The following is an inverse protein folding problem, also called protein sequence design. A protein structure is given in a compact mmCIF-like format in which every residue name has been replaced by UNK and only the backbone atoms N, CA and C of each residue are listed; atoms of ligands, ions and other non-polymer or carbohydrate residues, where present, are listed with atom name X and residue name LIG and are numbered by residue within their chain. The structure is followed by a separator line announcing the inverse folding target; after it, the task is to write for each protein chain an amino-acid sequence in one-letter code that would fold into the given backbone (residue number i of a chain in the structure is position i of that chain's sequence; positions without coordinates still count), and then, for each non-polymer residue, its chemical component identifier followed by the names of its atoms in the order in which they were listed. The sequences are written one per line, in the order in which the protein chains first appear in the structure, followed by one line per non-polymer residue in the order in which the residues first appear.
data_IF_868460342504
#
_entry.id   IF_868460342504
#
_cell.length_a   1.000
_cell.length_b   1.000
_cell.length_c   1.000
_cell.angle_alpha   90.00
_cell.angle_beta   90.00
_cell.angle_gamma   90.00
#
_symmetry.space_group_name_H-M   'P 1'
#
loop_
_entity.id
_entity.type
_entity.pdbx_description
1 polymer ?
#
# COMPACT_ATOMS: atom_id res chain seq x y z
N UNK A 1 45.78 53.50 -30.75
CA UNK A 1 46.18 52.51 -29.59
C UNK A 1 45.21 51.57 -29.34
N UNK A 2 44.74 50.44 -30.31
CA UNK A 2 43.95 49.63 -29.53
C UNK A 2 44.17 48.87 -28.21
N UNK A 3 42.97 48.86 -27.71
CA UNK A 3 43.25 48.12 -26.26
C UNK A 3 41.79 46.72 -26.43
N UNK A 4 42.44 45.31 -27.19
CA UNK A 4 41.27 44.18 -26.96
C UNK A 4 41.12 43.66 -25.91
N UNK A 5 39.93 43.76 -25.15
CA UNK A 5 39.17 43.14 -24.23
C UNK A 5 39.30 41.99 -24.82
N UNK A 6 39.78 40.61 -24.42
CA UNK A 6 40.10 39.45 -24.08
C UNK A 6 38.59 38.96 -23.41
N UNK A 7 37.76 38.27 -24.19
CA UNK A 7 36.73 37.33 -23.55
C UNK A 7 37.18 35.84 -22.88
N UNK A 8 37.24 36.09 -21.54
CA UNK A 8 37.64 35.19 -21.04
C UNK A 8 35.88 33.61 -21.33
N UNK A 9 36.77 32.79 -22.32
CA UNK A 9 35.76 31.55 -22.10
C UNK A 9 35.47 31.09 -20.95
N UNK A 10 34.34 30.44 -20.64
CA UNK A 10 33.76 29.61 -19.36
C UNK A 10 34.92 28.60 -19.56
N UNK A 11 35.49 28.21 -18.55
CA UNK A 11 36.09 27.04 -18.35
C UNK A 11 35.31 25.97 -18.48
N UNK A 12 35.98 24.48 -18.98
CA UNK A 12 34.54 23.37 -18.92
C UNK A 12 35.23 22.90 -17.49
N UNK A 13 33.78 22.83 -17.19
CA UNK A 13 33.73 22.15 -15.63
C UNK A 13 34.63 20.43 -15.81
N UNK A 14 35.41 20.37 -14.97
CA UNK A 14 36.01 19.30 -15.10
C UNK A 14 35.35 17.92 -15.31
N UNK A 15 35.64 17.63 -16.02
CA UNK A 15 35.30 15.93 -16.60
C UNK A 15 35.13 15.11 -15.12
N UNK A 16 34.13 14.61 -14.85
CA UNK A 16 34.52 13.57 -13.46
C UNK A 16 34.82 12.51 -13.75
N UNK A 17 35.73 11.94 -13.63
CA UNK A 17 36.30 10.43 -13.71
C UNK A 17 35.26 9.50 -13.87
N UNK A 18 35.20 8.90 -15.15
CA UNK A 18 34.20 7.63 -15.24
C UNK A 18 33.78 6.68 -14.54
N UNK A 19 32.67 7.49 -14.28
CA UNK A 19 31.73 6.13 -13.15
C UNK A 19 31.43 5.63 -13.48
N UNK A 20 30.88 3.80 -13.35
CA UNK A 20 30.18 2.83 -13.36
C UNK A 20 28.36 3.19 -13.67
N UNK A 21 28.02 4.62 -12.76
CA UNK A 21 26.51 5.06 -13.21
C UNK A 21 26.13 6.25 -13.41
N UNK A 22 27.37 6.53 -14.44
CA UNK A 22 26.96 7.57 -15.50
C UNK A 22 27.50 8.84 -14.98
N UNK A 23 27.45 10.16 -15.55
CA UNK A 23 27.41 11.35 -15.23
C UNK A 23 26.52 11.86 -13.61
N UNK A 24 27.13 13.44 -12.96
CA UNK A 24 26.16 13.72 -12.27
C UNK A 24 24.77 13.83 -12.78
N UNK A 25 23.47 13.54 -12.10
CA UNK A 25 22.53 13.82 -12.43
C UNK A 25 21.39 13.84 -10.59
N UNK A 26 20.46 15.29 -10.78
CA UNK A 26 19.30 15.27 -9.51
C UNK A 26 18.44 15.57 -10.62
N UNK A 27 16.99 15.19 -9.70
CA UNK A 27 15.92 15.08 -9.70
C UNK A 27 15.63 17.37 -9.75
N UNK A 28 15.23 18.31 -10.80
CA UNK A 28 14.45 19.17 -10.47
C UNK A 28 13.60 19.14 -10.38
N UNK A 29 12.35 19.37 -11.00
CA UNK A 29 10.80 19.28 -10.55
C UNK A 29 10.13 17.97 -11.28
N UNK A 30 9.33 17.79 -10.14
CA UNK A 30 8.27 16.17 -10.61
C UNK A 30 6.70 17.28 -11.12
N UNK A 31 6.54 16.69 -12.48
CA UNK A 31 5.16 16.58 -12.98
C UNK A 31 4.19 15.96 -12.64
N UNK A 32 3.17 15.70 -12.08
CA UNK A 32 1.75 14.55 -11.73
C UNK A 32 1.00 14.55 -12.56
N UNK A 33 0.80 14.07 -13.51
CA UNK A 33 -0.61 13.88 -14.45
C UNK A 33 -1.45 12.48 -14.46
N UNK A 34 -2.66 12.64 -14.19
CA UNK A 34 -3.91 11.77 -14.13
C UNK A 34 -3.90 11.29 -12.08
N UNK A 35 -3.38 11.92 -11.38
CA UNK A 35 -3.66 11.69 -9.90
C UNK A 35 -5.07 12.54 -9.76
N UNK A 36 -6.09 12.54 -10.63
CA UNK A 36 -7.42 13.03 -9.86
C UNK A 36 -7.95 12.62 -8.19
N UNK A 37 -7.83 11.44 -7.82
CA UNK A 37 -8.14 10.97 -6.69
C UNK A 37 -6.83 11.01 -5.12
N UNK A 38 -5.49 11.01 -6.07
CA UNK A 38 -4.69 9.92 -5.31
C UNK A 38 -3.81 11.53 -4.80
N UNK A 39 -3.57 11.52 -3.62
CA UNK A 39 -2.57 12.80 -3.00
C UNK A 39 -1.14 12.68 -3.66
N UNK A 40 -0.66 13.98 -3.89
CA UNK A 40 0.87 14.14 -4.39
C UNK A 40 1.86 13.79 -3.39
N UNK A 41 1.57 13.68 -2.06
CA UNK A 41 2.31 13.26 -0.94
C UNK A 41 2.62 11.58 -0.84
N UNK A 42 1.43 10.34 -1.13
CA UNK A 42 2.15 9.50 -1.81
C UNK A 42 2.83 8.91 -2.78
N UNK A 43 3.19 10.05 -4.05
CA UNK A 43 4.00 10.15 -4.43
C UNK A 43 5.22 10.56 -4.01
N UNK A 44 5.33 11.79 -3.13
CA UNK A 44 6.78 12.02 -2.53
C UNK A 44 7.16 11.49 -1.62
N UNK A 45 6.65 10.32 -1.17
CA UNK A 45 6.65 9.44 0.40
C UNK A 45 7.71 8.14 -1.09
N UNK A 46 7.30 7.57 -1.70
CA UNK A 46 7.84 6.58 -2.36
C UNK A 46 9.40 7.66 -3.70
N UNK A 47 8.86 8.80 -4.19
CA UNK A 47 10.37 8.90 -4.90
C UNK A 47 11.63 9.64 -3.64
N UNK A 48 10.85 9.85 -2.19
CA UNK A 48 12.14 10.04 -1.26
C UNK A 48 13.76 9.68 -1.60
N UNK A 49 13.77 8.09 -1.90
CA UNK A 49 15.19 7.31 -2.44
C UNK A 49 15.48 8.09 -3.73
N UNK A 50 14.88 8.49 -4.41
CA UNK A 50 15.40 8.78 -6.17
C UNK A 50 15.65 10.71 -5.70
N UNK A 51 15.27 11.66 -4.73
CA UNK A 51 15.99 12.45 -4.59
C UNK A 51 17.13 12.56 -4.09
N UNK A 52 17.26 11.98 -3.35
CA UNK A 52 18.41 11.45 -2.76
C UNK A 52 19.95 10.80 -3.15
N UNK A 53 19.38 10.37 -4.84
CA UNK A 53 20.53 9.89 -5.50
C UNK A 53 21.68 10.88 -6.72
N UNK A 54 23.07 10.78 -6.58
CA UNK A 54 23.67 11.84 -7.17
C UNK A 54 23.84 11.62 -8.82
N UNK A 55 23.68 10.39 -8.97
CA UNK A 55 24.02 10.30 -10.69
C UNK A 55 23.05 9.57 -11.30
N UNK A 56 23.12 9.69 -12.22
CA UNK A 56 21.99 8.75 -13.58
C UNK A 56 21.51 7.83 -13.12
N UNK A 57 22.90 6.39 -12.87
CA UNK A 57 22.79 5.28 -12.99
C UNK A 57 22.00 4.88 -11.82
N UNK A 58 22.28 5.58 -10.63
CA UNK A 58 21.54 5.57 -9.34
C UNK A 58 20.58 5.67 -9.49
N UNK A 59 19.73 6.75 -10.33
CA UNK A 59 18.32 7.72 -10.72
C UNK A 59 17.77 7.05 -10.75
N UNK A 60 18.16 5.56 -12.07
CA UNK A 60 17.08 5.19 -12.82
C UNK A 60 16.84 4.40 -12.51
N UNK A 61 17.56 3.88 -11.21
CA UNK A 61 17.48 2.50 -10.72
C UNK A 61 16.65 2.68 -9.25
N UNK A 62 16.44 3.87 -8.61
CA UNK A 62 15.88 4.30 -7.80
C UNK A 62 14.42 4.34 -8.33
N UNK A 63 14.28 5.00 -9.32
CA UNK A 63 13.07 5.36 -10.02
C UNK A 63 11.92 3.81 -10.48
N UNK A 64 13.53 2.38 -10.78
CA UNK A 64 12.66 1.36 -11.43
C UNK A 64 11.95 0.96 -9.83
N UNK A 65 12.81 0.90 -8.99
CA UNK A 65 12.59 1.02 -7.14
C UNK A 65 11.11 1.28 -6.52
N UNK A 66 10.80 2.67 -6.80
CA UNK A 66 9.92 3.30 -6.85
C UNK A 66 8.80 2.95 -7.94
N UNK A 67 8.73 2.58 -8.83
CA UNK A 67 8.05 2.13 -9.69
C UNK A 67 7.01 0.47 -9.21
N UNK A 68 8.31 -0.27 -8.98
CA UNK A 68 8.10 -1.87 -7.97
C UNK A 68 7.14 -1.26 -6.63
N UNK A 69 7.18 0.35 -6.00
CA UNK A 69 6.49 0.65 -4.70
C UNK A 69 5.18 0.75 -5.24
N UNK A 70 4.81 1.42 -5.88
CA UNK A 70 3.59 1.96 -6.64
C UNK A 70 3.41 1.16 -7.13
N UNK A 71 3.43 -0.27 -8.11
CA UNK A 71 2.82 -1.02 -8.32
C UNK A 71 2.16 -1.67 -6.86
N UNK A 72 2.89 -2.07 -6.37
CA UNK A 72 2.66 -2.31 -5.00
C UNK A 72 1.07 -2.25 -4.34
N UNK A 73 1.37 -0.47 -4.48
CA UNK A 73 0.02 0.05 -3.67
C UNK A 73 -1.07 -0.49 -4.90
N UNK A 74 -1.62 -1.24 -5.94
CA UNK A 74 -2.55 -2.21 -6.44
C UNK A 74 -3.40 -0.80 -6.85
N UNK A 75 -3.16 0.26 -6.63
CA UNK A 75 -3.87 1.72 -6.97
C UNK A 75 -4.05 2.29 -7.97
N UNK A 76 -3.10 1.76 -9.17
CA UNK A 76 -3.05 2.26 -10.14
C UNK A 76 -3.19 0.81 -11.73
N UNK A 77 -3.62 1.83 -12.80
CA UNK A 77 -3.75 0.40 -13.71
C UNK A 77 -2.42 0.91 -14.74
N UNK A 78 -1.87 1.93 -14.67
CA UNK A 78 -0.69 1.93 -15.23
C UNK A 78 -0.10 3.07 -14.79
N UNK A 79 1.46 2.99 -14.75
CA UNK A 79 2.02 4.02 -14.54
C UNK A 79 3.22 4.47 -15.24
N UNK A 80 3.80 5.47 -15.88
CA UNK A 80 4.68 5.66 -16.47
C UNK A 80 5.43 7.09 -15.98
N UNK A 81 7.16 6.69 -15.83
CA UNK A 81 8.08 7.62 -15.08
C UNK A 81 8.41 8.37 -16.51
N UNK A 82 8.75 9.37 -16.99
CA UNK A 82 9.63 10.34 -18.27
C UNK A 82 10.36 11.18 -17.45
N UNK A 83 11.82 10.43 -18.07
CA UNK A 83 13.06 11.72 -17.53
C UNK A 83 13.63 12.53 -18.60
N UNK A 84 12.49 13.58 -18.36
CA UNK A 84 13.11 15.18 -19.32
C UNK A 84 14.17 15.93 -19.30
N UNK A 85 14.15 16.80 -20.07
CA UNK A 85 15.24 17.81 -20.32
C UNK A 85 14.96 18.66 -18.75
N UNK A 86 15.50 19.38 -18.29
CA UNK A 86 15.31 20.56 -16.88
C UNK A 86 14.79 20.98 -17.67
N UNK A 87 13.79 21.74 -17.30
CA UNK A 87 13.16 23.27 -17.74
C UNK A 87 14.17 24.20 -16.98
N UNK A 88 15.16 24.47 -16.28
CA UNK A 88 15.70 25.23 -15.14
C UNK A 88 17.25 25.51 -16.28
N UNK A 89 17.49 24.64 -17.01
CA UNK A 89 18.25 24.29 -17.79
C UNK A 89 19.73 24.09 -17.62
N UNK A 90 19.90 23.72 -16.62
CA UNK A 90 21.19 23.02 -15.64
C UNK A 90 21.51 21.77 -16.57
N UNK A 91 23.23 21.38 -16.62
CA UNK A 91 23.26 20.27 -17.24
C UNK A 91 23.48 19.00 -15.92
N UNK A 92 22.69 19.36 -14.86
CA UNK A 92 23.21 18.14 -14.27
C UNK A 92 21.56 17.65 -13.44
N UNK A 93 20.79 18.42 -13.95
CA UNK A 93 19.33 18.30 -13.86
C UNK A 93 18.50 17.80 -14.31
N UNK A 94 17.48 17.13 -14.27
CA UNK A 94 16.28 16.51 -15.20
C UNK A 94 15.31 16.75 -14.36
N UNK A 95 14.17 17.35 -15.15
CA UNK A 95 12.60 16.92 -14.67
C UNK A 95 12.03 15.31 -15.15
N UNK A 96 10.79 14.93 -14.25
CA UNK A 96 10.70 14.02 -14.09
C UNK A 96 8.91 14.14 -14.05
N UNK A 97 8.16 13.63 -15.51
CA UNK A 97 7.14 13.16 -15.08
C UNK A 97 6.38 12.02 -15.57
N UNK A 98 5.53 11.87 -14.13
CA UNK A 98 4.85 10.72 -13.48
C UNK A 98 3.23 10.95 -14.46
N UNK A 99 3.04 9.80 -15.01
CA UNK A 99 1.38 9.94 -15.80
C UNK A 99 1.49 8.85 -15.16
N UNK A 100 0.01 9.00 -14.61
CA UNK A 100 -0.46 8.02 -14.12
C UNK A 100 -1.74 7.32 -14.48
N UNK A 101 -2.66 6.52 -14.52
CA UNK A 101 -4.09 6.33 -14.65
C UNK A 101 -4.13 5.25 -13.02
N UNK A 102 -5.36 5.98 -12.52
CA UNK A 102 -5.85 5.30 -11.42
C UNK A 102 -6.63 4.12 -11.61
N UNK A 103 -7.19 3.49 -11.14
CA UNK A 103 -7.63 1.98 -10.88
C UNK A 103 -8.84 2.17 -10.18
N UNK A 104 -10.29 2.06 -10.54
CA UNK A 104 -11.33 1.90 -10.07
C UNK A 104 -11.33 1.86 -8.46
N UNK A 105 -11.94 2.72 -7.91
CA UNK A 105 -12.09 2.63 -6.31
C UNK A 105 -12.96 1.73 -5.40
N UNK A 106 -13.69 1.29 -5.84
CA UNK A 106 -14.51 0.17 -5.50
C UNK A 106 -14.28 -1.67 -6.08
N UNK A 107 -14.37 -2.49 -5.43
CA UNK A 107 -14.07 -3.78 -6.01
C UNK A 107 -15.16 -4.83 -4.82
N UNK A 108 -16.20 -5.47 -5.62
CA UNK A 108 -16.73 -6.00 -5.56
C UNK A 108 -16.73 -7.48 -5.46
N UNK A 109 -16.18 -8.28 -4.32
CA UNK A 109 -15.93 -9.60 -4.92
C UNK A 109 -17.32 -11.04 -4.25
N UNK A 110 -17.76 -11.67 -4.76
CA UNK A 110 -18.85 -12.91 -4.31
C UNK A 110 -18.32 -14.32 -4.25
N UNK A 111 -18.38 -15.31 -3.51
CA UNK A 111 -17.45 -16.09 -3.85
C UNK A 111 -18.51 -17.15 -2.96
N UNK A 112 -18.23 -18.31 -3.74
CA UNK A 112 -19.13 -19.58 -2.64
C UNK A 112 -17.81 -20.58 -2.31
N UNK A 113 -17.24 -21.06 -0.98
CA UNK A 113 -16.33 -22.23 -0.94
C UNK A 113 -17.07 -23.17 -0.57
N UNK A 114 -16.63 -24.36 -0.68
CA UNK A 114 -16.67 -25.85 -0.10
C UNK A 114 -15.66 -26.50 0.09
N UNK A 115 -16.04 -26.85 1.36
CA UNK A 115 -14.61 -27.29 1.84
C UNK A 115 -14.99 -29.16 2.69
N UNK A 116 -15.67 -30.04 1.39
CA UNK A 116 -16.35 -31.06 1.25
C UNK A 116 -17.15 -31.72 3.28
N UNK A 117 -17.18 -30.83 3.84
CA UNK A 117 -18.18 -30.70 5.03
C UNK A 117 -18.71 -30.04 5.45
N UNK A 118 -18.49 -28.22 4.61
CA UNK A 118 -19.19 -27.57 4.82
C UNK A 118 -19.11 -26.87 3.69
N UNK A 119 -20.22 -25.97 3.33
CA UNK A 119 -20.62 -24.89 2.26
C UNK A 119 -20.83 -23.55 3.06
N UNK A 120 -19.88 -22.55 2.50
CA UNK A 120 -19.45 -20.88 3.10
C UNK A 120 -19.92 -19.92 1.36
N UNK A 121 -21.13 -19.07 1.61
CA UNK A 121 -21.03 -17.90 0.92
C UNK A 121 -20.25 -16.78 1.72
N UNK A 122 -18.95 -16.64 0.73
CA UNK A 122 -18.09 -15.24 1.65
C UNK A 122 -18.69 -14.20 -0.15
N UNK A 123 -18.75 -12.67 0.62
CA UNK A 123 -19.24 -11.30 -0.02
C UNK A 123 -18.00 -10.49 0.91
N UNK A 124 -17.45 -9.77 -0.36
CA UNK A 124 -16.40 -8.66 0.55
C UNK A 124 -16.42 -7.36 -0.78
N UNK A 125 -16.63 -6.34 -0.22
CA UNK A 125 -16.52 -5.19 -0.38
C UNK A 125 -14.82 -4.18 -0.27
N UNK A 126 -14.27 -3.90 -1.29
CA UNK A 126 -13.14 -3.36 -1.14
C UNK A 126 -13.04 -2.05 -1.57
N UNK A 127 -12.76 -1.05 -1.16
CA UNK A 127 -13.03 0.33 -1.27
C UNK A 127 -11.04 0.64 -1.59
N UNK A 128 -10.61 1.13 -2.23
CA UNK A 128 -9.01 0.75 -2.23
C UNK A 128 -8.94 2.65 -2.91
N UNK A 129 -8.21 3.36 -2.27
CA UNK A 129 -7.48 4.60 -1.74
C UNK A 129 -8.68 5.67 -2.13
N UNK A 130 -9.31 5.34 -1.14
CA UNK A 130 -10.91 6.04 -1.07
C UNK A 130 -10.61 7.69 -0.35
N UNK A 131 -9.55 7.69 0.24
CA UNK A 131 -8.66 9.39 1.40
C UNK A 131 -8.30 9.41 0.07
N UNK A 132 -7.18 8.95 -1.36
CA UNK A 132 -6.59 9.41 -1.89
C UNK A 132 -4.96 9.56 -0.86
N UNK A 133 -4.96 8.54 0.20
CA UNK A 133 -3.75 7.77 0.64
C UNK A 133 -3.19 6.96 0.67
N UNK A 134 -3.45 6.00 -0.28
CA UNK A 134 -3.28 4.35 -1.18
C UNK A 134 -4.16 3.30 0.08
N UNK A 135 -4.61 4.09 1.08
CA UNK A 135 -5.47 3.14 1.71
C UNK A 135 -6.53 1.94 1.66
N UNK A 136 -6.38 1.01 2.23
CA UNK A 136 -7.19 -0.25 1.98
C UNK A 136 -8.47 -0.39 2.45
N UNK A 137 -9.65 0.27 2.26
CA UNK A 137 -10.59 -0.52 3.70
C UNK A 137 -11.52 -1.71 2.27
N UNK A 138 -11.29 -3.02 3.52
CA UNK A 138 -11.95 -4.08 3.25
C UNK A 138 -13.28 -4.80 4.06
N UNK A 139 -14.61 -4.60 3.89
CA UNK A 139 -15.47 -5.23 4.56
C UNK A 139 -16.15 -6.72 4.38
N UNK A 140 -16.23 -7.53 4.45
CA UNK A 140 -16.56 -8.70 3.93
C UNK A 140 -17.59 -9.68 5.21
N UNK A 141 -17.98 -10.04 4.60
CA UNK A 141 -19.42 -10.85 5.46
C UNK A 141 -19.28 -12.56 5.03
N UNK A 142 -19.07 -13.52 5.68
CA UNK A 142 -18.78 -15.07 5.40
C UNK A 142 -19.75 -15.57 5.78
N UNK A 143 -21.09 -16.51 5.26
CA UNK A 143 -22.03 -17.52 6.03
C UNK A 143 -21.96 -18.65 5.44
N UNK A 144 -21.35 -19.60 6.37
CA UNK A 144 -21.62 -20.68 6.37
C UNK A 144 -22.53 -21.56 6.95
N UNK A 145 -22.83 -22.82 5.96
CA UNK A 145 -23.78 -23.46 6.18
C UNK A 145 -24.02 -24.47 7.52
N UNK A 146 -22.91 -24.14 8.20
CA UNK A 146 -22.77 -25.05 9.46
C UNK A 146 -23.78 -24.16 10.87
N UNK A 147 -23.58 -23.22 10.12
CA UNK A 147 -24.31 -21.91 10.96
C UNK A 147 -23.49 -21.06 11.56
N UNK A 148 -22.05 -21.41 10.66
CA UNK A 148 -20.96 -20.04 10.99
C UNK A 148 -21.44 -18.69 10.34
N UNK A 149 -20.52 -17.70 10.92
CA UNK A 149 -20.81 -16.57 10.32
C UNK A 149 -19.87 -15.32 10.58
N UNK A 150 -19.48 -15.21 9.47
CA UNK A 150 -17.98 -14.38 9.90
C UNK A 150 -17.92 -12.70 9.67
N UNK A 151 -18.13 -11.57 10.25
CA UNK A 151 -18.17 -10.41 9.76
C UNK A 151 -16.56 -9.81 9.60
N UNK A 152 -15.79 -9.24 9.12
CA UNK A 152 -14.77 -8.47 8.84
C UNK A 152 -14.79 -7.16 8.62
N UNK A 153 -13.96 -6.11 8.86
CA UNK A 153 -13.67 -5.07 8.68
C UNK A 153 -12.22 -4.58 8.53
N UNK A 154 -11.65 -4.28 7.88
CA UNK A 154 -10.04 -4.37 7.52
C UNK A 154 -9.72 -2.72 7.09
N UNK A 155 -9.23 -1.96 7.70
CA UNK A 155 -8.27 -0.81 7.10
C UNK A 155 -6.97 -1.01 7.04
N UNK A 156 -6.39 -0.92 6.03
CA UNK A 156 -5.01 -1.12 5.76
C UNK A 156 -4.45 -0.11 5.15
N UNK A 157 -3.32 1.05 6.01
CA UNK A 157 -2.63 1.86 5.51
C UNK A 157 -1.32 1.97 4.93
N UNK A 158 -0.75 1.70 3.92
CA UNK A 158 0.96 1.66 3.65
C UNK A 158 1.83 2.99 4.02
N UNK A 159 2.38 3.02 4.04
CA UNK A 159 3.52 4.39 4.15
C UNK A 159 3.38 4.89 5.83
N UNK A 160 3.05 4.26 6.93
CA UNK A 160 3.02 4.61 8.24
C UNK A 160 3.63 5.41 8.39
N UNK A 161 3.75 6.65 8.68
CA UNK A 161 4.36 8.18 8.76
C UNK A 161 5.46 8.29 8.21
N UNK A 162 5.39 7.64 7.01
CA UNK A 162 6.65 7.99 5.73
C UNK A 162 7.61 6.81 5.57
N UNK A 163 7.04 5.47 6.81
CA UNK A 163 8.22 4.44 6.97
C UNK A 163 7.86 3.28 5.92
N UNK A 164 8.92 2.27 5.64
CA UNK A 164 8.12 1.48 4.84
C UNK A 164 7.31 0.42 5.59
N UNK A 165 6.31 0.77 6.44
CA UNK A 165 5.43 0.16 7.29
C UNK A 165 4.30 0.45 6.89
N UNK A 166 3.24 -0.90 6.86
CA UNK A 166 1.52 -0.70 7.22
C UNK A 166 1.16 -0.71 8.54
N UNK A 167 0.49 0.29 8.62
CA UNK A 167 -0.58 0.27 9.61
C UNK A 167 -1.75 -0.56 9.37
N UNK A 168 -1.59 -1.52 10.30
CA UNK A 168 -3.75 -2.69 9.82
C UNK A 168 -4.14 -2.13 11.02
N UNK A 169 -5.57 -1.96 10.69
CA UNK A 169 -6.96 -2.31 12.14
C UNK A 169 -8.33 -3.39 11.42
N UNK A 170 -8.34 -4.19 11.99
CA UNK A 170 -9.26 -5.39 11.81
C UNK A 170 -9.93 -5.20 13.16
N UNK A 171 -11.61 -4.82 12.57
CA UNK A 171 -12.54 -5.61 13.58
C UNK A 171 -13.43 -6.75 12.83
N UNK A 172 -13.14 -7.72 13.96
CA UNK A 172 -14.22 -9.24 13.53
C UNK A 172 -15.39 -9.55 14.88
N UNK A 173 -16.17 -10.09 14.40
CA UNK A 173 -17.96 -10.73 15.15
C UNK A 173 -17.78 -11.67 13.94
N UNK A 174 -17.58 -12.40 14.77
CA UNK A 174 -17.22 -14.11 14.60
C UNK A 174 -18.74 -15.34 15.28
N UNK A 175 -19.23 -15.84 14.29
CA UNK A 175 -19.81 -17.01 15.48
C UNK A 175 -19.29 -18.75 14.68
N UNK A 176 -18.69 -19.44 15.58
CA UNK A 176 -18.29 -20.21 15.13
C UNK A 176 -18.84 -21.33 15.45
N UNK A 177 -19.88 -22.02 15.16
CA UNK A 177 -20.55 -23.42 15.26
C UNK A 177 -19.33 -24.49 15.37
N UNK A 178 -19.31 -25.10 16.08
CA UNK A 178 -18.85 -26.09 17.23
C UNK A 178 -19.35 -27.16 17.35
N UNK A 179 -20.56 -27.32 17.28
CA UNK A 179 -21.60 -28.31 17.64
C UNK A 179 -21.02 -30.15 17.76
N UNK A 180 -20.83 -30.03 16.27
CA UNK A 180 -20.42 -31.66 16.12
C UNK A 180 -19.17 -32.35 16.60
N UNK A 181 -17.95 -30.83 16.85
CA UNK A 181 -17.13 -31.66 18.03
C UNK A 181 -17.39 -31.75 19.29
N UNK A 182 -17.42 -30.87 19.71
CA UNK A 182 -17.88 -30.23 21.18
C UNK A 182 -19.21 -29.39 21.84
N UNK A 183 -20.40 -29.70 21.37
CA UNK A 183 -21.35 -29.04 21.38
C UNK A 183 -21.76 -27.88 22.19
N UNK A 184 -20.56 -26.65 21.68
CA UNK A 184 -21.06 -25.24 21.87
C UNK A 184 -20.68 -24.37 20.87
N UNK A 185 -21.42 -23.07 20.77
CA UNK A 185 -21.08 -22.31 19.98
C UNK A 185 -20.47 -20.63 20.35
N UNK A 186 -19.48 -20.53 19.73
CA UNK A 186 -18.30 -19.56 20.54
C UNK A 186 -18.96 -18.41 19.38
N UNK A 187 -18.99 -17.36 20.12
CA UNK A 187 -19.09 -15.88 19.72
C UNK A 187 -17.71 -14.76 20.08
N UNK A 188 -17.06 -14.66 19.15
CA UNK A 188 -15.84 -13.78 19.09
C UNK A 188 -16.28 -12.68 18.62
N UNK A 189 -16.05 -11.20 19.64
CA UNK A 189 -15.36 -9.81 18.85
C UNK A 189 -14.58 -9.68 19.08
N UNK A 190 -13.80 -9.38 18.10
CA UNK A 190 -12.31 -8.23 18.44
C UNK A 190 -12.31 -7.33 17.36
N UNK A 191 -11.04 -6.58 18.32
CA UNK A 191 -10.10 -5.09 17.35
C UNK A 191 -8.97 -5.72 17.73
N UNK A 192 -8.07 -5.47 16.20
CA UNK A 192 -7.07 -5.64 16.37
C UNK A 192 -5.97 -4.38 16.22
N UNK A 193 -5.28 -4.07 16.07
CA UNK A 193 -3.65 -3.06 15.50
C UNK A 193 -2.73 -3.23 15.23
N UNK A 194 -2.45 -3.41 14.05
CA UNK A 194 -1.06 -4.02 14.23
C UNK A 194 -0.27 -3.02 12.94
N UNK A 195 1.28 -3.29 13.21
CA UNK A 195 2.38 -2.58 12.74
C UNK A 195 3.16 -3.32 11.68
N UNK A 196 3.14 -3.51 10.67
CA UNK A 196 4.44 -4.39 10.13
C UNK A 196 5.06 -3.93 9.29
N UNK A 197 6.12 -4.51 8.83
CA UNK A 197 7.29 -4.12 7.27
C UNK A 197 6.93 -4.56 6.44
N UNK A 198 6.85 -4.13 5.00
CA UNK A 198 6.44 -4.14 4.02
C UNK A 198 7.33 -5.87 3.43
N UNK A 199 8.43 -6.01 3.71
CA UNK A 199 9.16 -7.55 3.63
C UNK A 199 8.51 -8.87 4.65
N UNK A 200 7.71 -7.80 5.70
CA UNK A 200 6.78 -8.99 6.71
C UNK A 200 7.55 -9.81 7.57
N UNK A 201 9.05 -9.45 7.61
CA UNK A 201 9.61 -9.72 8.60
C UNK A 201 9.63 -9.47 10.27
N UNK A 202 8.77 -8.78 10.47
CA UNK A 202 8.12 -8.40 11.78
C UNK A 202 6.61 -7.20 11.21
N UNK A 203 6.27 -8.09 12.69
CA UNK A 203 4.87 -7.69 12.78
C UNK A 203 4.51 -7.48 13.87
N UNK A 204 3.96 -6.18 14.54
CA UNK A 204 3.77 -6.05 16.14
C UNK A 204 2.02 -5.74 16.29
N UNK A 205 1.32 -6.40 16.84
CA UNK A 205 -0.39 -6.73 16.49
C UNK A 205 -0.59 -6.56 18.41
N UNK A 206 -1.45 -5.31 18.54
CA UNK A 206 -2.79 -5.51 20.02
C UNK A 206 -3.90 -5.95 19.38
N UNK A 207 -4.19 -7.11 20.19
CA UNK A 207 -5.27 -8.05 19.44
C UNK A 207 -6.19 -7.64 21.07
N UNK A 208 -7.45 -7.42 20.73
CA UNK A 208 -8.51 -7.11 21.63
C UNK A 208 -9.41 -7.44 21.42
N UNK A 209 -10.15 -9.02 22.25
CA UNK A 209 -11.43 -9.73 22.48
C UNK A 209 -11.84 -9.57 22.90
N UNK A 210 -13.70 -9.98 23.12
CA UNK A 210 -14.40 -10.84 24.06
C UNK A 210 -14.98 -12.27 22.86
N UNK A 211 -14.94 -12.95 24.09
CA UNK A 211 -15.12 -14.40 23.70
C UNK A 211 -16.50 -14.79 24.61
N UNK A 212 -17.81 -15.20 23.90
CA UNK A 212 -18.85 -15.69 25.07
C UNK A 212 -18.81 -17.01 24.24
N UNK A 213 -19.01 -18.32 25.19
CA UNK A 213 -19.03 -19.70 25.09
C UNK A 213 -20.09 -19.78 25.60
N UNK A 214 -21.27 -19.94 24.17
CA UNK A 214 -23.03 -20.60 24.57
C UNK A 214 -22.87 -21.75 24.52
N UNK A 215 -23.23 -23.08 25.44
CA UNK A 215 -23.37 -23.96 25.45
C UNK A 215 -24.72 -24.67 24.93
N UNK A 216 -24.53 -25.15 24.19
CA UNK A 216 -25.87 -26.07 23.80
C UNK A 216 -26.84 -26.05 24.97
N UNK A 217 -28.16 -25.11 25.19
CA UNK A 217 -28.72 -25.54 26.43
C UNK A 217 -29.76 -26.51 25.59
N UNK A 218 -30.39 -27.49 26.91
CA UNK A 218 -30.57 -28.84 26.44
C UNK A 218 -32.13 -27.79 27.61
N UNK A 219 -33.24 -28.61 26.18
CA UNK A 219 -34.49 -28.14 27.20
C UNK A 219 -34.90 -28.68 27.81
N UNK A 220 -34.57 -30.24 27.90
CA UNK A 220 -34.78 -31.06 29.32
C UNK A 220 -34.09 -31.12 30.48
N UNK A 221 -33.04 -30.13 31.05
CA UNK A 221 -32.25 -29.73 31.70
C UNK A 221 -32.60 -28.41 32.44
N UNK A 222 -33.46 -28.52 33.74
CA UNK A 222 -33.76 -26.75 33.98
C UNK A 222 -32.81 -25.96 34.77
N UNK A 223 -31.47 -26.81 34.41
CA UNK A 223 -30.96 -25.61 35.29
C UNK A 223 -29.47 -24.86 34.68
N UNK A 224 -29.60 -25.32 33.95
CA UNK A 224 -29.08 -24.45 32.58
C UNK A 224 -29.16 -22.91 32.43
N UNK A 225 -28.76 -22.46 33.40
CA UNK A 225 -28.93 -20.68 33.49
C UNK A 225 -28.39 -19.39 32.41
#
# INVERSE_FOLDING_TARGET
MASTNSSETPKPAAEDPPHPWGPRMRIGKVFLKGNDRTKPEVFENELQAAYSAERIGQLVHKLEEATEEFRALDIFESINIELDKASSGQLDETDLTITVKEKGWRSLHVGATTDGNDEAGESSLTLSNALGEAEKITLSATYARSGSNTQRATFKKPRFFGLPLYLSAVGTNELHNQEWLSSYNEKIRAGSISISDYEGVHDLSLNVGWRDLLPRRDSKIPTAY
#
